data_IF_062064468039
#
_entry.id   IF_062064468039
#
_cell.length_a   1.000
_cell.length_b   1.000
_cell.length_c   1.000
_cell.angle_alpha   90.00
_cell.angle_beta   90.00
_cell.angle_gamma   90.00
#
_symmetry.space_group_name_H-M   'P 1'
#
loop_
_entity.id
_entity.type
_entity.pdbx_description
1 polymer ?
#
# COMPACT_ATOMS: atom_id res chain seq x y z
N UNK A 1 -29.80 2.93 -28.59
CA UNK A 1 -29.42 4.19 -27.77
C UNK A 1 -28.87 3.91 -26.79
N UNK A 2 -27.42 4.35 -26.55
CA UNK A 2 -26.70 4.02 -26.03
C UNK A 2 -26.20 4.76 -24.39
N UNK A 3 -26.56 3.61 -23.24
CA UNK A 3 -26.69 4.54 -22.17
C UNK A 3 -25.11 5.54 -21.67
N UNK A 4 -25.19 6.11 -20.94
CA UNK A 4 -24.27 6.90 -20.66
C UNK A 4 -23.60 5.75 -19.61
N UNK A 5 -21.80 5.73 -19.77
CA UNK A 5 -20.72 5.04 -19.10
C UNK A 5 -21.19 6.31 -18.28
N UNK A 6 -21.76 5.84 -16.98
CA UNK A 6 -21.30 6.83 -15.64
C UNK A 6 -20.16 6.21 -15.04
N UNK A 7 -18.80 6.75 -15.43
CA UNK A 7 -17.42 6.00 -14.42
C UNK A 7 -17.92 6.58 -13.54
N UNK A 8 -18.12 5.26 -12.49
CA UNK A 8 -18.16 6.05 -11.32
C UNK A 8 -17.10 6.13 -10.14
N UNK A 9 -17.09 7.22 -9.77
CA UNK A 9 -16.22 8.17 -9.47
C UNK A 9 -16.55 7.87 -8.17
N UNK A 10 -15.15 7.34 -7.24
CA UNK A 10 -14.90 6.78 -6.59
C UNK A 10 -14.17 8.17 -5.46
N UNK A 11 -14.87 8.61 -4.63
CA UNK A 11 -14.70 9.53 -3.79
C UNK A 11 -15.40 9.52 -2.19
N UNK A 12 -14.43 8.85 -1.87
CA UNK A 12 -14.41 8.69 -0.25
C UNK A 12 -14.49 9.72 0.80
N UNK A 13 -14.52 10.27 1.83
CA UNK A 13 -14.07 10.96 2.76
C UNK A 13 -12.76 10.85 2.60
N UNK A 14 -12.10 12.47 2.57
CA UNK A 14 -10.80 12.24 3.41
C UNK A 14 -10.51 11.76 4.19
N UNK A 15 -11.13 11.82 5.36
CA UNK A 15 -10.86 11.29 7.01
C UNK A 15 -10.85 9.80 6.51
N UNK A 16 -11.17 8.67 5.56
CA UNK A 16 -11.30 7.34 5.27
C UNK A 16 -10.54 7.23 4.11
N UNK A 17 -9.88 8.10 2.82
CA UNK A 17 -8.60 8.22 2.33
C UNK A 17 -7.35 8.22 3.20
N UNK A 18 -6.93 9.01 4.19
CA UNK A 18 -5.87 9.39 5.18
C UNK A 18 -5.79 7.68 6.08
N UNK A 19 -6.81 7.27 6.80
CA UNK A 19 -6.44 5.99 7.52
C UNK A 19 -6.54 5.13 6.28
N UNK A 20 -6.80 5.00 5.08
CA UNK A 20 -6.20 3.65 4.72
C UNK A 20 -4.77 3.82 3.91
N UNK A 21 -4.55 5.08 3.74
CA UNK A 21 -3.04 5.30 3.50
C UNK A 21 -1.91 5.18 4.50
N UNK A 22 -2.62 5.20 5.79
CA UNK A 22 -1.94 5.11 7.29
C UNK A 22 -2.32 3.61 7.33
N UNK A 23 -2.99 2.82 6.85
CA UNK A 23 -3.08 1.37 7.08
C UNK A 23 -1.77 1.27 5.84
N UNK A 24 -1.07 1.29 4.78
CA UNK A 24 -0.25 0.59 3.70
C UNK A 24 0.85 1.38 4.04
N UNK A 25 1.02 2.29 5.01
CA UNK A 25 2.04 2.99 5.34
C UNK A 25 2.65 1.80 6.55
N UNK A 26 1.54 1.63 7.56
CA UNK A 26 1.96 0.36 8.60
C UNK A 26 2.62 -0.76 8.02
N UNK A 27 1.59 -1.16 6.83
CA UNK A 27 1.93 -2.41 6.04
C UNK A 27 3.48 -2.81 5.90
N UNK A 28 4.02 -1.40 5.01
CA UNK A 28 5.43 -0.98 5.18
C UNK A 28 6.16 -1.05 5.91
N UNK A 29 6.01 -0.58 7.07
CA UNK A 29 6.87 -0.02 8.43
C UNK A 29 6.96 -2.12 8.83
N UNK A 30 5.60 -2.61 8.72
CA UNK A 30 6.23 -3.92 9.33
C UNK A 30 6.86 -4.69 8.11
N UNK A 31 6.90 -4.57 7.35
CA UNK A 31 7.99 -5.62 6.09
C UNK A 31 9.43 -4.93 6.85
N UNK A 32 9.79 -3.37 6.74
CA UNK A 32 10.73 -2.94 7.05
C UNK A 32 11.15 -3.71 8.79
N UNK A 33 10.68 -3.76 9.61
CA UNK A 33 10.87 -4.63 10.84
C UNK A 33 10.85 -5.82 10.59
N UNK A 34 10.32 -7.02 9.78
CA UNK A 34 10.26 -8.05 9.15
C UNK A 34 12.06 -8.07 8.42
N UNK A 35 12.24 -7.37 7.64
CA UNK A 35 13.83 -7.03 6.92
C UNK A 35 14.43 -7.56 8.07
N UNK A 36 14.46 -6.27 9.08
CA UNK A 36 15.28 -6.15 10.02
C UNK A 36 16.05 -7.55 10.71
N UNK A 37 14.84 -8.34 11.19
CA UNK A 37 15.43 -9.30 11.84
C UNK A 37 15.88 -10.42 10.50
N UNK A 38 15.18 -10.48 9.78
CA UNK A 38 16.09 -11.65 8.42
C UNK A 38 17.41 -11.29 8.27
N UNK A 39 17.92 -9.86 8.71
CA UNK A 39 19.17 -9.74 7.91
C UNK A 39 20.44 -9.86 8.80
N UNK A 40 19.27 -9.52 10.33
CA UNK A 40 20.05 -9.75 11.92
C UNK A 40 20.32 -11.76 11.94
N UNK A 41 19.61 -12.44 11.06
CA UNK A 41 19.17 -13.69 11.37
C UNK A 41 20.84 -14.24 10.15
N UNK A 42 20.95 -13.66 9.32
CA UNK A 42 21.73 -13.32 7.74
C UNK A 42 23.50 -13.43 8.46
N UNK A 43 23.29 -11.75 9.11
CA UNK A 43 24.57 -11.87 9.60
C UNK A 43 25.60 -12.47 10.91
N UNK A 44 24.55 -13.53 11.50
CA UNK A 44 25.66 -14.38 12.68
C UNK A 44 26.32 -15.36 11.28
N UNK A 45 26.04 -15.81 10.55
CA UNK A 45 26.87 -16.16 9.21
C UNK A 45 27.80 -15.34 8.88
N UNK A 46 28.21 -14.25 8.85
CA UNK A 46 28.66 -13.56 8.03
C UNK A 46 30.04 -13.24 9.13
N UNK A 47 31.41 -13.32 7.83
CA UNK A 47 32.92 -12.50 8.58
C UNK A 47 32.86 -11.41 8.92
N UNK A 48 33.26 -10.52 10.02
CA UNK A 48 33.39 -9.37 10.72
C UNK A 48 33.66 -8.00 10.21
N UNK A 49 34.17 -8.48 8.75
CA UNK A 49 34.02 -6.96 7.65
C UNK A 49 32.82 -6.97 7.02
N UNK A 50 32.19 -7.87 6.78
CA UNK A 50 30.88 -8.31 5.74
C UNK A 50 30.06 -7.69 7.13
N UNK A 51 29.95 -8.05 7.84
CA UNK A 51 28.71 -8.05 9.27
C UNK A 51 28.74 -6.10 9.86
N UNK A 52 30.08 -5.80 9.55
CA UNK A 52 30.21 -3.88 9.61
C UNK A 52 29.49 -3.33 8.84
N UNK A 53 29.56 -3.82 7.17
CA UNK A 53 28.96 -3.12 6.55
C UNK A 53 27.24 -3.37 6.51
N UNK A 54 26.79 -4.45 6.40
CA UNK A 54 25.61 -5.01 6.86
C UNK A 54 24.94 -4.12 8.01
N UNK A 55 25.51 -3.64 9.59
CA UNK A 55 25.40 -2.85 9.82
C UNK A 55 24.38 -1.68 10.23
N UNK A 56 25.80 -0.99 9.40
CA UNK A 56 25.27 0.30 8.82
C UNK A 56 23.74 0.19 7.66
N UNK A 57 23.52 -0.94 6.72
CA UNK A 57 22.66 -1.01 6.23
C UNK A 57 21.47 -1.60 7.46
N UNK A 58 20.92 -2.02 8.17
CA UNK A 58 20.03 -2.02 9.42
C UNK A 58 19.59 -0.68 9.99
N UNK A 59 20.66 0.08 10.22
CA UNK A 59 20.66 1.15 11.39
C UNK A 59 19.71 2.06 10.22
N UNK A 60 19.56 1.73 8.47
CA UNK A 60 18.72 2.66 7.68
C UNK A 60 17.63 1.68 7.51
N UNK A 61 17.90 0.64 7.69
CA UNK A 61 15.98 -0.17 7.85
C UNK A 61 15.52 0.21 8.85
N UNK A 62 15.86 0.19 9.97
CA UNK A 62 15.20 0.68 11.36
C UNK A 62 15.06 2.09 11.01
N UNK A 63 15.83 2.83 11.07
CA UNK A 63 15.59 4.35 11.15
C UNK A 63 14.10 4.61 10.04
N UNK A 64 14.10 4.01 8.28
CA UNK A 64 13.12 3.69 7.64
C UNK A 64 11.58 3.78 8.09
N UNK A 65 11.96 2.33 9.41
CA UNK A 65 10.95 1.80 9.81
C UNK A 65 9.90 3.11 10.52
N UNK A 66 11.13 3.78 11.76
CA UNK A 66 10.51 4.52 12.00
C UNK A 66 10.15 6.53 11.52
N UNK A 67 10.35 6.35 10.61
CA UNK A 67 9.79 6.97 9.53
C UNK A 67 8.71 6.88 9.09
N UNK A 68 8.16 5.71 9.02
CA UNK A 68 7.05 4.94 8.57
C UNK A 68 6.29 4.96 9.28
N UNK A 69 6.51 4.66 10.46
CA UNK A 69 5.66 4.85 11.87
C UNK A 69 5.13 5.66 12.16
N UNK A 70 5.90 6.81 11.86
CA UNK A 70 5.30 8.39 12.31
C UNK A 70 4.56 8.93 11.41
N UNK A 71 5.01 8.46 9.88
CA UNK A 71 3.83 9.12 8.97
C UNK A 71 2.59 8.40 9.04
N UNK A 72 2.34 7.15 9.45
CA UNK A 72 1.27 6.28 9.41
C UNK A 72 0.54 7.39 11.32
N UNK A 73 1.36 7.17 12.17
CA UNK A 73 0.63 8.18 13.02
C UNK A 73 0.06 9.33 12.85
N UNK A 74 1.70 10.53 11.76
CA UNK A 74 0.30 11.83 11.40
C UNK A 74 -0.91 11.41 10.80
N UNK A 75 -0.65 10.16 9.65
CA UNK A 75 -1.93 10.60 8.81
C UNK A 75 -3.23 10.44 9.52
N UNK A 76 -3.00 9.36 10.77
CA UNK A 76 -4.07 8.69 11.21
C UNK A 76 -4.71 9.92 12.54
N UNK A 77 -3.74 11.31 12.92
CA UNK A 77 -3.79 12.24 13.43
C UNK A 77 -4.73 13.69 12.57
N UNK A 78 -4.08 13.15 11.17
CA UNK A 78 -5.10 13.96 10.67
C UNK A 78 -6.46 13.89 10.23
N UNK A 79 -6.27 12.21 10.07
CA UNK A 79 -8.10 11.74 9.97
C UNK A 79 -8.57 11.77 10.72
N UNK A 80 -8.17 11.69 12.15
CA UNK A 80 -9.38 12.06 13.18
C UNK A 80 -9.99 13.33 13.43
N UNK A 81 -9.21 14.34 12.91
CA UNK A 81 -9.19 15.82 12.91
C UNK A 81 -10.11 16.56 11.63
N UNK A 82 -9.99 15.46 10.63
CA UNK A 82 -11.12 15.87 9.46
C UNK A 82 -12.35 15.99 9.37
N UNK A 83 -13.29 16.78 9.18
CA UNK A 83 -14.60 17.07 8.82
C UNK A 83 -15.20 15.60 8.31
N UNK A 84 -16.19 14.94 8.34
CA UNK A 84 -16.74 13.66 8.10
C UNK A 84 -17.78 13.99 6.66
N UNK A 85 -17.94 15.00 5.69
CA UNK A 85 -18.70 15.36 4.61
C UNK A 85 -17.71 15.47 3.64
N UNK A 86 -16.26 15.92 3.64
CA UNK A 86 -15.34 16.83 3.02
C UNK A 86 -15.37 15.06 1.97
N UNK A 87 -15.14 14.64 0.74
CA UNK A 87 -14.68 14.15 -0.35
C UNK A 87 -14.11 14.26 -1.14
N UNK A 88 -12.85 13.15 -1.53
CA UNK A 88 -12.01 13.64 -2.67
C UNK A 88 -11.71 12.48 -3.46
N UNK A 89 -11.66 12.65 -4.94
CA UNK A 89 -11.96 11.72 -6.07
C UNK A 89 -10.37 11.32 -6.18
N UNK A 90 -10.61 9.39 -5.53
CA UNK A 90 -9.08 8.98 -5.61
C UNK A 90 -8.47 8.19 -6.84
N UNK A 91 -9.48 7.86 -7.48
CA UNK A 91 -9.13 6.96 -8.92
C UNK A 91 -8.05 7.12 -9.68
N UNK A 92 -7.53 8.69 -10.21
CA UNK A 92 -6.59 8.91 -10.67
C UNK A 92 -5.51 9.05 -10.08
N UNK A 93 -5.63 9.10 -8.76
CA UNK A 93 -4.13 9.33 -7.63
C UNK A 93 -3.80 7.37 -7.81
N UNK A 94 -5.28 6.68 -8.17
CA UNK A 94 -4.86 5.34 -7.33
C UNK A 94 -3.88 5.07 -9.03
N UNK A 95 -4.57 5.22 -10.07
CA UNK A 95 -4.16 5.03 -11.70
C UNK A 95 -2.63 5.20 -11.59
N UNK A 96 -1.67 5.71 -11.11
CA UNK A 96 -0.57 6.59 -11.21
C UNK A 96 0.20 5.49 -9.88
N UNK A 97 -0.67 4.72 -8.76
CA UNK A 97 0.09 3.62 -8.12
C UNK A 97 0.76 2.61 -9.85
N UNK A 98 2.39 2.09 -9.29
CA UNK A 98 2.70 1.26 -10.18
C UNK A 98 2.84 -0.20 -9.88
N UNK A 99 2.47 -0.42 -8.61
CA UNK A 99 2.70 -1.57 -7.32
C UNK A 99 0.96 -2.30 -7.50
N UNK A 100 1.02 -3.11 -8.50
CA UNK A 100 -1.16 -3.41 -8.51
C UNK A 100 -1.53 -3.82 -7.33
N UNK A 101 -0.80 -4.72 -6.56
CA UNK A 101 -1.23 -5.29 -5.34
C UNK A 101 -1.63 -4.18 -4.24
N UNK A 102 -0.64 -2.91 -4.38
CA UNK A 102 -0.95 -1.67 -3.38
C UNK A 102 -2.47 -0.83 -4.02
N UNK A 103 -2.41 -0.87 -5.47
CA UNK A 103 -4.21 -0.63 -6.13
C UNK A 103 -5.15 -0.71 -5.88
N UNK A 104 -4.65 -2.43 -5.55
CA UNK A 104 -5.60 -3.09 -5.41
C UNK A 104 -6.19 -3.15 -3.65
N UNK A 105 -5.40 -3.16 -3.00
CA UNK A 105 -5.66 -3.27 -1.34
C UNK A 105 -6.37 -1.79 -0.98
N UNK A 106 -5.82 -0.53 -1.91
CA UNK A 106 -6.15 1.21 -1.44
C UNK A 106 -7.61 1.20 -2.57
N UNK A 107 -7.94 0.64 -3.27
CA UNK A 107 -9.22 0.64 -3.87
C UNK A 107 -10.22 0.13 -2.94
N UNK A 108 -9.89 -1.12 -2.87
CA UNK A 108 -10.72 -2.00 -1.84
C UNK A 108 -11.45 -1.31 -0.43
N UNK A 109 -9.61 -1.15 -0.02
CA UNK A 109 -10.34 -0.14 1.66
C UNK A 109 -10.82 1.31 1.66
N UNK A 110 -10.92 1.74 0.55
CA UNK A 110 -12.07 3.23 -0.18
C UNK A 110 -13.18 2.94 -0.64
N UNK A 111 -13.44 1.54 -0.65
CA UNK A 111 -14.99 1.35 -0.92
C UNK A 111 -15.30 1.25 -2.34
N UNK A 112 -14.33 0.91 -3.49
CA UNK A 112 -13.89 0.55 -4.95
C UNK A 112 -14.47 -0.84 -4.73
N UNK A 113 -15.65 -1.09 -5.53
CA UNK A 113 -15.66 -2.09 -6.11
C UNK A 113 -14.32 -2.72 -7.02
N UNK A 114 -14.27 -3.91 -6.37
CA UNK A 114 -12.82 -4.59 -7.64
C UNK A 114 -13.60 -4.89 -8.90
N UNK A 115 -14.27 -3.83 -9.56
CA UNK A 115 -14.76 -4.47 -11.10
C UNK A 115 -14.23 -6.09 -11.40
N UNK A 116 -15.16 -6.72 -10.93
CA UNK A 116 -14.80 -8.23 -12.45
C UNK A 116 -12.96 -9.00 -12.08
N UNK A 117 -13.06 -9.48 -11.49
CA UNK A 117 -12.05 -10.80 -11.65
C UNK A 117 -12.46 -11.13 -12.79
N UNK A 118 -11.31 -11.02 -14.17
CA UNK A 118 -12.00 -11.60 -15.50
C UNK A 118 -12.01 -12.78 -15.90
N UNK A 119 -13.95 -12.58 -15.66
CA UNK A 119 -14.39 -14.06 -16.28
C UNK A 119 -14.66 -13.64 -17.70
N UNK A 120 -13.90 -12.96 -18.49
CA UNK A 120 -13.35 -13.21 -19.89
C UNK A 120 -12.98 -14.06 -20.41
N UNK A 121 -13.66 -15.37 -20.75
CA UNK A 121 -13.32 -16.44 -21.36
C UNK A 121 -12.47 -17.17 -21.62
N UNK A 122 -12.24 -17.78 -20.74
CA UNK A 122 -11.27 -19.41 -21.66
C UNK A 122 -12.04 -19.88 -22.95
N UNK A 123 -10.96 -18.76 -23.90
CA UNK A 123 -11.64 -18.78 -25.30
C UNK A 123 -10.52 -20.42 -25.84
N UNK A 124 -11.62 -21.14 -25.86
CA UNK A 124 -11.65 -22.10 -26.87
C UNK A 124 -9.23 -22.92 -27.14
N UNK A 125 -9.38 -23.31 -25.77
CA UNK A 125 -8.37 -24.57 -26.34
C UNK A 125 -9.02 -25.85 -26.84
N UNK A 126 -8.84 -25.25 -28.49
CA UNK A 126 -9.06 -26.48 -29.29
C UNK A 126 -8.59 -27.72 -29.10
N UNK A 127 -9.04 -28.57 -28.64
CA UNK A 127 -8.47 -30.26 -27.86
C UNK A 127 -8.80 -31.01 -28.66
N UNK A 128 -8.46 -30.59 -29.79
CA UNK A 128 -8.24 -32.09 -31.27
C UNK A 128 -6.71 -31.94 -31.82
#
# INVERSE_FOLDING_TARGET
MNAPMTTRTLAPSVAMTLDVLAAEIELAGARCIFLDRIIGEVMDGLPERERERLMEGLHGVDLLAQHLTSLSAFARGLSLAMPGDVTVPVLGAISEVTLGALAERMTAGLGGDDGEGDDATAGDLDLF
#
